data_IF_606060265663
#
_entry.id   IF_606060265663
#
_cell.length_a   1.000
_cell.length_b   1.000
_cell.length_c   1.000
_cell.angle_alpha   90.00
_cell.angle_beta   90.00
_cell.angle_gamma   90.00
#
_symmetry.space_group_name_H-M   'P 1'
#
loop_
_entity.id
_entity.type
_entity.pdbx_description
1 polymer ?
#
# COMPACT_ATOMS: atom_id res chain seq x y z
N UNK A 1 -16.63 3.20 15.78
CA UNK A 1 -17.87 3.59 15.61
C UNK A 1 -18.62 2.70 17.09
N UNK A 2 -19.58 3.13 17.52
CA UNK A 2 -20.02 2.36 18.79
C UNK A 2 -21.30 1.93 17.87
N UNK A 3 -21.67 1.64 17.11
CA UNK A 3 -22.72 1.48 16.53
C UNK A 3 -21.75 -0.52 15.74
N UNK A 4 -20.73 -0.50 15.68
CA UNK A 4 -20.23 -1.52 15.25
C UNK A 4 -19.63 -2.63 16.89
N UNK A 5 -18.89 -1.45 17.78
CA UNK A 5 -17.89 -1.87 18.30
C UNK A 5 -18.86 -1.90 19.78
N UNK A 6 -19.72 -1.47 20.19
CA UNK A 6 -20.54 -1.53 20.96
C UNK A 6 -20.35 0.22 21.72
N UNK A 7 -21.15 0.33 22.72
CA UNK A 7 -20.90 1.21 23.82
C UNK A 7 -19.52 1.58 24.32
N UNK A 8 -19.95 3.39 24.53
CA UNK A 8 -18.29 3.67 25.42
C UNK A 8 -18.49 3.62 27.24
N UNK A 9 -19.73 4.11 27.02
CA UNK A 9 -20.41 4.17 28.48
C UNK A 9 -20.94 2.89 28.70
N UNK A 10 -21.35 2.32 30.64
CA UNK A 10 -21.88 1.46 30.81
C UNK A 10 -23.10 1.58 30.47
N UNK A 11 -23.79 0.52 29.87
CA UNK A 11 -25.14 0.27 30.02
C UNK A 11 -26.18 1.82 29.17
N UNK A 12 -25.48 2.15 28.43
CA UNK A 12 -26.14 3.81 27.75
C UNK A 12 -25.77 3.39 26.51
N UNK A 13 -27.03 3.73 25.58
CA UNK A 13 -26.55 4.20 24.49
C UNK A 13 -26.10 5.47 24.19
N UNK A 14 -26.02 6.09 22.73
CA UNK A 14 -25.08 6.91 22.73
C UNK A 14 -25.52 8.27 22.71
N UNK A 15 -26.96 8.17 22.11
CA UNK A 15 -27.89 9.34 22.43
C UNK A 15 -28.39 9.63 23.65
N UNK A 16 -28.20 8.54 24.61
CA UNK A 16 -28.76 8.62 25.72
C UNK A 16 -30.37 8.09 26.35
N UNK A 17 -31.19 7.95 25.18
CA UNK A 17 -32.42 7.04 25.47
C UNK A 17 -32.42 6.29 26.07
N UNK A 18 -31.48 4.75 26.51
CA UNK A 18 -31.63 3.95 27.07
C UNK A 18 -30.36 4.01 28.36
N UNK A 19 -30.30 3.80 29.28
CA UNK A 19 -29.42 4.08 30.45
C UNK A 19 -29.63 3.21 31.65
N UNK A 20 -29.80 1.86 31.53
CA UNK A 20 -29.64 0.96 32.40
C UNK A 20 -29.61 -0.79 31.77
N UNK A 21 -28.72 -0.70 32.87
CA UNK A 21 -28.80 -2.51 32.60
C UNK A 21 -30.25 -3.49 32.07
N UNK A 22 -31.30 -2.96 32.45
CA UNK A 22 -32.70 -3.43 32.32
C UNK A 22 -33.07 -3.24 30.95
N UNK A 23 -32.19 -2.60 30.20
CA UNK A 23 -31.87 -2.72 28.15
C UNK A 23 -31.25 -3.42 27.67
N UNK A 24 -30.40 -4.12 28.29
CA UNK A 24 -29.02 -4.85 27.94
C UNK A 24 -29.42 -5.50 26.74
N UNK A 25 -28.64 -5.47 25.40
CA UNK A 25 -29.22 -6.20 24.01
C UNK A 25 -29.99 -5.33 23.10
N UNK A 26 -30.84 -4.43 23.87
CA UNK A 26 -31.69 -3.61 23.38
C UNK A 26 -30.56 -2.78 22.32
N UNK A 27 -31.08 -2.43 20.87
CA UNK A 27 -30.59 -1.17 19.76
C UNK A 27 -31.44 -0.16 20.02
N UNK A 28 -30.47 0.21 20.17
CA UNK A 28 -31.66 2.00 20.31
C UNK A 28 -32.08 2.22 18.77
N UNK A 29 -33.55 2.96 18.69
CA UNK A 29 -33.97 3.01 17.54
C UNK A 29 -33.57 4.59 17.13
N UNK A 30 -33.33 5.46 17.55
CA UNK A 30 -32.79 6.54 17.40
C UNK A 30 -31.19 6.73 17.44
N UNK A 31 -30.64 6.07 18.07
CA UNK A 31 -29.38 6.00 17.62
C UNK A 31 -28.45 4.61 16.79
N UNK A 32 -29.25 3.82 17.22
CA UNK A 32 -28.66 2.19 16.45
C UNK A 32 -27.33 1.83 17.06
N UNK A 33 -27.59 2.01 18.76
CA UNK A 33 -26.33 1.65 19.39
C UNK A 33 -26.86 0.75 20.04
N UNK A 34 -26.35 -0.39 20.77
CA UNK A 34 -26.59 -1.48 21.34
C UNK A 34 -26.53 -1.17 22.72
N UNK A 35 -26.95 -1.53 23.86
CA UNK A 35 -26.68 -0.76 25.09
C UNK A 35 -26.14 -2.70 25.65
N UNK A 36 -24.98 -2.18 25.91
CA UNK A 36 -24.23 -3.25 25.83
C UNK A 36 -23.31 -2.74 26.83
N UNK A 37 -22.35 -4.07 27.69
CA UNK A 37 -20.69 -3.35 28.37
C UNK A 37 -19.84 -2.64 27.58
N UNK A 38 -19.29 -1.90 28.25
CA UNK A 38 -18.02 -1.01 27.35
C UNK A 38 -16.72 -2.17 26.74
N UNK A 39 -16.97 -3.29 27.82
CA UNK A 39 -15.90 -4.66 27.62
C UNK A 39 -16.02 -4.87 25.74
N UNK A 40 -17.11 -5.14 25.52
CA UNK A 40 -17.45 -5.69 24.57
C UNK A 40 -16.61 -4.93 22.92
N UNK A 41 -16.30 -3.41 23.70
CA UNK A 41 -15.64 -3.09 22.59
C UNK A 41 -13.96 -3.61 22.83
N UNK A 42 -13.52 -4.39 23.18
CA UNK A 42 -12.02 -4.77 23.17
C UNK A 42 -12.30 -6.57 22.65
N UNK A 43 -13.33 -7.01 22.45
CA UNK A 43 -14.08 -8.45 22.22
C UNK A 43 -14.59 -8.38 20.57
N UNK A 44 -15.28 -7.23 19.96
CA UNK A 44 -15.45 -7.16 18.96
C UNK A 44 -14.62 -6.45 17.93
N UNK A 45 -14.79 -7.18 16.73
CA UNK A 45 -14.00 -7.05 15.69
C UNK A 45 -14.47 -6.36 15.00
N UNK A 46 -14.10 -5.56 13.91
CA UNK A 46 -15.08 -4.64 12.79
C UNK A 46 -14.32 -4.89 11.72
N UNK A 47 -15.06 -4.78 10.47
CA UNK A 47 -14.16 -5.04 8.88
C UNK A 47 -14.62 -3.74 8.54
N UNK A 48 -13.52 -2.98 7.82
CA UNK A 48 -13.55 -1.75 7.01
C UNK A 48 -12.82 -2.12 5.79
N UNK A 49 -13.79 -2.00 4.35
CA UNK A 49 -13.16 -2.14 3.49
C UNK A 49 -12.92 -1.11 2.58
N UNK A 50 -11.94 -0.97 2.14
CA UNK A 50 -10.82 0.19 1.72
C UNK A 50 -11.15 0.60 0.52
N UNK A 51 -11.53 1.95 -0.13
CA UNK A 51 -12.05 2.38 -1.59
C UNK A 51 -10.79 2.06 -2.19
N UNK A 52 -9.57 1.91 -1.80
CA UNK A 52 -8.02 1.79 -2.53
C UNK A 52 -7.27 1.05 -1.63
N UNK A 53 -6.16 -0.17 -2.69
CA UNK A 53 -5.01 -0.68 -1.07
C UNK A 53 -4.05 0.87 -1.04
N UNK A 54 -3.57 -0.11 0.27
CA UNK A 54 -3.04 1.28 0.88
C UNK A 54 -1.76 0.35 1.47
N UNK A 55 -0.43 1.20 1.33
CA UNK A 55 0.74 0.53 2.04
C UNK A 55 0.88 0.12 3.01
N UNK A 56 1.14 -0.98 3.54
CA UNK A 56 2.04 -1.33 4.98
C UNK A 56 3.21 -0.59 5.00
N UNK A 57 3.08 -0.20 6.12
CA UNK A 57 4.32 0.75 6.71
C UNK A 57 5.81 -0.40 6.78
N UNK A 58 5.42 -1.41 7.40
CA UNK A 58 6.55 -2.44 7.48
C UNK A 58 7.07 -2.87 6.42
N UNK A 59 6.72 -2.63 5.22
CA UNK A 59 7.18 -2.90 3.43
C UNK A 59 7.84 -2.36 3.25
N UNK A 60 7.13 -0.79 3.60
CA UNK A 60 7.63 0.83 2.74
C UNK A 60 8.70 1.08 3.51
N UNK A 61 8.83 1.50 4.64
CA UNK A 61 9.55 2.20 5.53
C UNK A 61 10.56 2.04 6.80
N UNK A 62 10.80 0.28 6.39
CA UNK A 62 11.48 -0.20 7.14
C UNK A 62 12.98 -0.20 6.63
N UNK A 63 13.67 0.11 7.49
CA UNK A 63 15.38 -0.11 7.05
C UNK A 63 16.10 -1.51 6.91
N UNK A 64 16.10 -1.81 5.85
CA UNK A 64 16.15 -1.42 4.34
C UNK A 64 14.54 -1.86 4.38
N UNK A 65 14.19 -1.09 3.08
CA UNK A 65 12.79 -1.03 2.19
C UNK A 65 12.67 -2.30 1.73
N UNK A 66 11.85 -3.53 1.92
CA UNK A 66 11.66 -4.52 1.45
C UNK A 66 11.10 -4.14 -0.06
N UNK A 67 9.99 -3.32 0.01
CA UNK A 67 9.35 -3.02 -1.00
C UNK A 67 10.81 -1.76 -1.70
N UNK A 68 11.20 -1.06 -1.90
CA UNK A 68 11.99 -0.79 -2.31
C UNK A 68 13.30 -1.21 -3.05
N UNK A 69 13.75 -2.17 -2.61
CA UNK A 69 14.57 -2.69 -2.97
C UNK A 69 14.32 -4.26 -4.01
N UNK A 70 13.02 -4.80 -3.68
CA UNK A 70 12.35 -5.60 -4.57
C UNK A 70 12.39 -4.54 -6.17
N UNK A 71 11.58 -3.46 -5.72
CA UNK A 71 11.32 -2.52 -7.45
C UNK A 71 12.64 -1.79 -7.61
N UNK A 72 13.43 -2.08 -6.89
CA UNK A 72 15.04 -1.07 -7.10
C UNK A 72 14.33 0.56 -6.99
N UNK A 73 13.78 0.53 -6.34
CA UNK A 73 13.19 2.28 -5.79
C UNK A 73 14.19 2.64 -4.21
N UNK A 74 14.21 3.77 -4.42
CA UNK A 74 14.79 4.58 -3.65
C UNK A 74 13.49 4.92 -2.58
N UNK A 75 13.59 4.97 -1.01
CA UNK A 75 12.09 5.28 -0.02
C UNK A 75 11.80 6.72 -0.72
N UNK A 76 12.31 7.32 -1.24
CA UNK A 76 11.60 8.83 -1.20
C UNK A 76 11.18 8.93 -2.40
N UNK A 77 11.49 8.07 -3.56
CA UNK A 77 10.59 7.75 -5.09
C UNK A 77 9.87 6.96 -4.57
N UNK A 78 9.94 6.06 -3.93
CA UNK A 78 8.45 5.49 -3.57
C UNK A 78 7.30 5.87 -2.85
N UNK A 79 8.09 6.80 -1.79
CA UNK A 79 6.96 8.00 -0.68
C UNK A 79 5.65 8.49 -2.21
N UNK A 80 6.50 9.43 -3.07
CA UNK A 80 6.52 10.15 -3.78
C UNK A 80 5.29 9.16 -4.69
N UNK A 81 5.67 8.39 -4.79
CA UNK A 81 4.10 7.59 -5.50
C UNK A 81 3.26 7.39 -4.65
N UNK A 82 3.52 6.71 -3.38
CA UNK A 82 2.23 6.34 -2.69
C UNK A 82 1.35 7.47 -2.42
N UNK A 83 2.05 8.74 -2.02
CA UNK A 83 1.35 9.77 -1.72
C UNK A 83 0.94 10.79 -2.57
N UNK A 84 0.82 10.21 -3.71
CA UNK A 84 0.11 10.73 -4.99
C UNK A 84 0.86 12.29 -5.33
N UNK A 85 1.83 12.55 -5.16
CA UNK A 85 2.79 13.33 -5.81
C UNK A 85 3.57 13.18 -7.05
N UNK A 86 4.06 12.06 -7.81
CA UNK A 86 4.45 11.76 -9.25
C UNK A 86 3.43 10.02 -9.74
N UNK A 87 3.71 10.56 -10.52
CA UNK A 87 3.57 9.10 -11.30
C UNK A 87 4.24 8.01 -11.72
N UNK A 88 4.09 6.78 -11.64
CA UNK A 88 5.57 5.93 -11.88
C UNK A 88 4.75 4.89 -13.15
N UNK A 89 6.01 4.79 -14.52
CA UNK A 89 5.80 3.97 -15.14
C UNK A 89 5.75 2.59 -14.57
N UNK A 90 4.52 1.45 -15.05
CA UNK A 90 4.62 0.28 -15.02
C UNK A 90 4.54 -0.40 -15.94
N UNK A 91 4.64 0.04 -17.35
CA UNK A 91 5.04 -0.76 -18.60
C UNK A 91 5.20 0.61 -19.06
N UNK A 92 6.06 0.68 -20.11
CA UNK A 92 7.03 1.34 -21.58
C UNK A 92 6.31 1.26 -22.51
N UNK A 93 6.06 0.05 -22.62
CA UNK A 93 5.70 0.18 -23.87
C UNK A 93 6.77 0.17 -25.21
N UNK A 94 6.09 0.96 -26.27
CA UNK A 94 6.95 1.32 -27.40
C UNK A 94 7.44 2.72 -27.56
N UNK A 95 7.74 2.86 -25.95
CA UNK A 95 8.50 4.59 -25.66
C UNK A 95 9.50 4.57 -25.51
N UNK A 96 10.45 5.40 -25.25
CA UNK A 96 11.65 6.09 -24.65
C UNK A 96 11.82 5.82 -23.02
N UNK A 97 10.36 5.89 -22.43
CA UNK A 97 10.59 5.44 -21.34
C UNK A 97 10.97 4.42 -20.30
N UNK A 98 11.62 4.87 -19.35
CA UNK A 98 11.91 3.25 -18.69
C UNK A 98 10.59 2.94 -17.47
N UNK A 99 11.00 1.85 -17.26
CA UNK A 99 9.49 0.81 -16.40
C UNK A 99 10.73 1.57 -14.93
N UNK A 100 9.85 2.03 -13.88
CA UNK A 100 10.23 2.64 -12.57
C UNK A 100 10.56 4.05 -12.77
N UNK A 101 10.49 4.53 -13.85
CA UNK A 101 10.08 6.00 -13.98
C UNK A 101 9.24 6.52 -13.33
N UNK A 102 9.93 7.91 -12.60
CA UNK A 102 8.92 8.93 -11.97
C UNK A 102 8.77 9.95 -13.06
N UNK A 103 7.40 10.66 -13.14
CA UNK A 103 6.93 11.24 -14.10
C UNK A 103 6.17 12.23 -13.28
N UNK A 104 6.27 13.12 -13.30
CA UNK A 104 5.27 14.58 -12.63
C UNK A 104 4.03 14.45 -13.20
N UNK A 105 3.32 15.11 -12.91
CA UNK A 105 2.02 15.99 -13.70
C UNK A 105 2.49 16.17 -15.11
N UNK A 106 2.90 17.07 -15.50
CA UNK A 106 3.24 17.92 -16.22
C UNK A 106 4.04 16.83 -17.45
N UNK A 107 5.32 15.86 -16.93
CA UNK A 107 5.84 15.27 -17.71
C UNK A 107 4.51 13.63 -18.06
N UNK A 108 3.96 13.74 -17.21
CA UNK A 108 2.65 12.64 -18.06
C UNK A 108 2.10 13.21 -18.33
N UNK A 109 1.35 14.47 -18.55
CA UNK A 109 0.80 15.20 -19.88
C UNK A 109 1.40 14.91 -21.19
N UNK A 110 2.70 15.66 -21.13
CA UNK A 110 3.54 15.57 -21.93
C UNK A 110 3.48 14.54 -22.74
N UNK A 111 3.85 13.24 -21.64
CA UNK A 111 3.98 11.84 -22.89
C UNK A 111 2.87 11.52 -23.01
N UNK A 112 1.80 11.44 -22.69
CA UNK A 112 0.66 11.24 -23.36
C UNK A 112 0.33 12.12 -24.58
N UNK A 113 0.92 13.28 -24.62
CA UNK A 113 0.44 13.93 -26.02
C UNK A 113 1.52 13.98 -27.11
N UNK A 114 2.75 13.06 -26.50
CA UNK A 114 3.84 12.94 -27.43
C UNK A 114 4.11 11.59 -27.93
N UNK A 115 3.38 10.29 -26.96
CA UNK A 115 3.30 8.69 -27.30
C UNK A 115 1.73 8.49 -27.77
N UNK A 116 1.16 9.76 -28.17
CA UNK A 116 -0.74 9.79 -28.47
C UNK A 116 -0.75 7.99 -29.44
N UNK A 117 -1.00 7.32 -28.92
CA UNK A 117 -1.15 6.19 -29.64
C UNK A 117 -0.50 4.57 -29.76
N UNK A 118 0.71 5.21 -28.23
CA UNK A 118 1.47 4.18 -27.96
C UNK A 118 0.82 3.54 -26.83
N UNK A 119 1.18 2.87 -26.68
CA UNK A 119 0.71 1.60 -25.06
C UNK A 119 1.79 1.89 -23.99
N UNK A 120 1.60 3.06 -23.44
CA UNK A 120 2.47 2.98 -21.88
C UNK A 120 1.50 2.68 -20.91
N UNK A 121 1.73 2.17 -19.60
CA UNK A 121 1.16 2.31 -18.36
C UNK A 121 1.74 2.84 -17.61
N UNK A 122 1.35 4.33 -16.71
CA UNK A 122 1.78 5.01 -15.74
C UNK A 122 1.16 5.12 -14.52
N UNK A 123 1.36 5.07 -13.76
CA UNK A 123 -0.02 5.22 -12.56
C UNK A 123 0.74 5.79 -11.25
N UNK A 124 -0.34 6.35 -10.45
CA UNK A 124 0.05 6.51 -8.92
C UNK A 124 -0.52 5.76 -7.42
N UNK A 125 0.08 5.86 -6.46
CA UNK A 125 -0.43 5.44 -5.42
C UNK A 125 -0.22 4.11 -4.83
N UNK A 126 -0.81 3.60 -4.19
CA UNK A 126 -0.53 2.20 -3.54
C UNK A 126 -1.15 0.95 -4.78
N UNK A 127 -1.76 1.53 -5.69
CA UNK A 127 -2.08 0.23 -6.28
C UNK A 127 -1.12 0.20 -7.59
N UNK A 128 -0.61 1.28 -8.38
CA UNK A 128 0.55 1.03 -8.78
C UNK A 128 1.87 0.29 -8.68
N UNK A 129 2.35 0.61 -7.06
CA UNK A 129 2.97 -0.89 -6.72
C UNK A 129 2.83 -1.83 -6.37
N UNK A 130 1.40 -1.77 -6.28
CA UNK A 130 0.69 -3.59 -6.18
C UNK A 130 1.06 -4.20 -6.95
N UNK A 131 0.33 -3.47 -8.37
CA UNK A 131 0.33 -4.01 -9.99
C UNK A 131 1.86 -4.16 -10.44
N UNK A 132 2.79 -3.51 -10.17
CA UNK A 132 4.35 -3.37 -10.26
C UNK A 132 5.01 -4.77 -9.09
N UNK A 133 4.52 -4.96 -8.03
CA UNK A 133 5.05 -6.29 -7.38
C UNK A 133 4.00 -7.47 -7.84
N UNK A 134 2.82 -7.48 -8.42
CA UNK A 134 2.38 -8.69 -8.87
C UNK A 134 3.14 -9.30 -10.32
N UNK A 135 3.49 -8.22 -11.22
CA UNK A 135 4.35 -8.55 -12.63
C UNK A 135 5.85 -9.18 -12.07
N UNK A 136 5.98 -8.83 -10.70
CA UNK A 136 7.21 -9.77 -10.70
C UNK A 136 7.39 -10.88 -10.74
N UNK A 137 8.41 -11.29 -11.69
CA UNK A 137 8.73 -12.80 -11.34
C UNK A 137 10.07 -12.70 -10.73
N UNK A 138 10.27 -13.51 -9.42
CA UNK A 138 11.40 -13.77 -8.20
C UNK A 138 12.63 -14.26 -8.66
N UNK A 139 12.24 -15.72 -9.87
CA UNK A 139 12.96 -16.24 -9.89
C UNK A 139 13.76 -15.98 -11.21
N UNK A 140 13.28 -15.09 -12.39
CA UNK A 140 13.94 -14.22 -13.27
C UNK A 140 14.81 -13.23 -12.54
N UNK A 141 14.41 -12.80 -11.75
CA UNK A 141 14.76 -11.47 -11.08
C UNK A 141 16.24 -11.75 -10.11
N UNK A 142 15.75 -12.80 -9.46
CA UNK A 142 17.14 -13.72 -8.53
C UNK A 142 18.46 -13.46 -10.15
N UNK A 143 17.92 -14.10 -10.75
CA UNK A 143 19.01 -14.57 -12.13
C UNK A 143 19.66 -13.29 -12.56
N UNK A 144 18.41 -12.32 -13.13
CA UNK A 144 19.41 -11.09 -13.32
C UNK A 144 20.12 -10.48 -12.57
N UNK A 145 20.11 -10.59 -11.15
CA UNK A 145 20.46 -10.14 -10.25
C UNK A 145 21.76 -10.82 -9.98
N UNK A 146 21.91 -11.57 -9.81
CA UNK A 146 23.13 -12.97 -10.06
C UNK A 146 23.84 -12.57 -11.14
N UNK A 147 23.65 -12.42 -12.56
CA UNK A 147 24.34 -11.87 -13.66
C UNK A 147 25.28 -10.89 -13.45
N UNK A 148 24.38 -9.91 -12.75
CA UNK A 148 24.86 -8.35 -12.86
C UNK A 148 26.13 -8.01 -11.69
N UNK A 149 25.59 -9.34 -10.75
CA UNK A 149 27.21 -9.44 -9.69
C UNK A 149 28.61 -10.23 -10.35
N UNK A 150 28.10 -11.04 -11.13
CA UNK A 150 29.42 -11.53 -11.78
C UNK A 150 29.87 -10.34 -12.95
N UNK A 151 29.30 -9.91 -13.58
CA UNK A 151 29.54 -8.38 -14.54
C UNK A 151 30.64 -7.43 -13.23
N UNK A 152 29.90 -6.71 -12.86
CA UNK A 152 30.73 -5.98 -11.46
C UNK A 152 31.59 -6.65 -10.87
N UNK A 153 32.29 -7.68 -10.61
CA UNK A 153 32.93 -8.31 -9.78
C UNK A 153 32.83 -8.49 -8.57
N UNK A 154 33.21 -9.43 -7.70
CA UNK A 154 33.34 -9.47 -6.23
C UNK A 154 32.87 -8.06 -5.26
N UNK A 155 33.93 -7.20 -5.50
CA UNK A 155 33.61 -6.20 -4.85
C UNK A 155 31.92 -5.15 -4.76
N UNK A 156 31.02 -6.16 -4.98
CA UNK A 156 29.80 -5.36 -5.25
C UNK A 156 29.27 -4.67 -4.19
N UNK A 157 28.27 -3.53 -4.65
CA UNK A 157 27.38 -2.80 -4.57
C UNK A 157 26.99 -3.34 -2.84
N UNK A 158 26.66 -3.14 -1.84
CA UNK A 158 25.91 -3.40 -0.92
C UNK A 158 24.42 -3.50 -1.30
N UNK A 159 24.00 -2.61 -2.03
CA UNK A 159 22.43 -2.22 -1.90
C UNK A 159 22.71 -3.49 -3.09
N UNK A 160 23.09 -4.21 -3.95
CA UNK A 160 22.57 -5.86 -4.94
C UNK A 160 22.39 -6.75 -3.85
N UNK A 161 23.42 -7.17 -3.09
CA UNK A 161 23.49 -8.29 -2.17
C UNK A 161 22.70 -7.95 -1.15
N UNK A 162 22.12 -7.02 -1.16
CA UNK A 162 20.73 -7.20 0.10
C UNK A 162 19.76 -7.51 -0.71
N UNK A 163 19.39 -7.11 -2.46
CA UNK A 163 18.06 -7.53 -3.13
C UNK A 163 18.47 -9.00 -3.26
N UNK A 164 19.99 -9.57 -3.36
CA UNK A 164 19.37 -10.63 -3.86
C UNK A 164 19.10 -11.96 -2.73
N UNK A 165 19.38 -10.87 -1.32
CA UNK A 165 18.95 -11.54 0.22
C UNK A 165 17.99 -10.97 -0.08
N UNK A 166 16.95 -10.85 -0.07
CA UNK A 166 15.42 -10.64 -0.03
C UNK A 166 14.82 -11.47 -1.13
N UNK A 167 15.23 -11.27 -2.20
CA UNK A 167 14.32 -12.00 -3.40
C UNK A 167 14.58 -13.65 -2.76
N UNK A 168 15.77 -13.86 -2.76
CA UNK A 168 15.89 -15.61 -2.18
C UNK A 168 15.52 -15.84 -1.07
N UNK A 169 14.54 -15.22 -0.15
CA UNK A 169 14.55 -15.67 0.95
C UNK A 169 12.68 -15.12 1.53
#
# INVERSE_FOLDING_TARGET
CERIFGTTKEWECYCGKFKSIRYKGVKCDRCGVEVTHFKVRRERTGHIELAAPVSHIWYYRSVPSRMGLLLDLQVAALRSVLYYEKYIVIDAGDTDLKKGQLLTEEEYQAALEHYAGSAFTADMGAEAIKTMLERLDLDELAAELRAKMIEKGAKSDKRLLRRIEIVEN
#
